data_IF_968669218005
#
_entry.id   IF_968669218005
#
_cell.length_a   1.000
_cell.length_b   1.000
_cell.length_c   1.000
_cell.angle_alpha   90.00
_cell.angle_beta   90.00
_cell.angle_gamma   90.00
#
_symmetry.space_group_name_H-M   'P 1'
#
loop_
_entity.id
_entity.type
_entity.pdbx_description
1 polymer ?
#
# COMPACT_ATOMS: atom_id res chain seq x y z
N UNK A 1 6.02 19.28 13.60
CA UNK A 1 5.62 18.94 13.46
C UNK A 1 5.02 18.06 12.69
N UNK A 2 5.45 18.01 12.16
CA UNK A 2 4.14 17.43 11.56
C UNK A 2 4.17 16.28 10.88
N UNK A 3 4.06 15.53 11.69
CA UNK A 3 3.80 14.27 11.51
C UNK A 3 2.56 13.98 10.54
N UNK A 4 2.42 13.40 9.51
CA UNK A 4 1.07 13.40 8.48
C UNK A 4 0.29 12.73 9.18
N UNK A 5 -1.20 13.24 8.85
CA UNK A 5 -2.64 12.80 10.11
C UNK A 5 -2.29 11.36 9.74
N UNK A 6 -3.17 10.39 10.97
CA UNK A 6 -3.24 9.13 10.54
C UNK A 6 -3.89 8.38 9.83
N UNK A 7 -4.87 9.19 9.75
CA UNK A 7 -6.16 8.83 8.91
C UNK A 7 -5.91 9.95 7.64
N UNK A 8 -6.17 9.77 6.51
CA UNK A 8 -5.97 9.95 5.03
C UNK A 8 -6.74 9.71 4.31
N UNK A 9 -7.16 11.09 3.29
CA UNK A 9 -8.65 10.49 2.27
C UNK A 9 -7.93 9.55 1.24
N UNK A 10 -8.37 9.46 -0.06
CA UNK A 10 -7.99 8.77 -1.28
C UNK A 10 -7.06 9.17 -1.76
N UNK A 11 -7.27 10.63 -1.97
CA UNK A 11 -6.37 11.44 -2.83
C UNK A 11 -4.94 10.88 -1.83
N UNK A 12 -4.96 11.47 -0.56
CA UNK A 12 -3.93 11.20 -0.11
C UNK A 12 -3.02 10.32 -0.19
N UNK A 13 -3.97 9.19 0.38
CA UNK A 13 -3.44 7.91 0.44
C UNK A 13 -2.81 7.19 -0.77
N UNK A 14 -3.48 7.70 -2.66
CA UNK A 14 -2.71 7.42 -3.44
C UNK A 14 -1.27 8.01 -3.64
N UNK A 15 -1.40 9.62 -3.08
CA UNK A 15 -0.02 10.08 -3.20
C UNK A 15 1.05 9.35 -2.34
N UNK A 16 0.57 8.83 -1.58
CA UNK A 16 1.18 8.18 -0.05
C UNK A 16 2.16 6.99 -0.78
N UNK A 17 1.27 6.36 -1.33
CA UNK A 17 1.85 5.07 -2.30
C UNK A 17 2.60 5.51 -3.75
N UNK A 18 2.32 6.81 -3.90
CA UNK A 18 2.66 6.61 -5.49
C UNK A 18 2.38 6.52 -6.78
N UNK A 19 0.44 6.09 -6.17
CA UNK A 19 -0.11 5.38 -7.51
C UNK A 19 -1.45 6.61 -7.92
N UNK A 20 -1.87 6.00 -8.74
CA UNK A 20 -3.04 7.36 -9.13
C UNK A 20 -4.08 6.81 -8.33
N UNK A 21 -5.34 7.73 -8.01
CA UNK A 21 -6.23 7.27 -7.52
C UNK A 21 -7.24 6.39 -7.86
N UNK A 22 -7.50 6.17 -9.06
CA UNK A 22 -8.25 5.23 -9.49
C UNK A 22 -7.02 3.49 -9.29
N UNK A 23 -6.36 4.01 -9.52
CA UNK A 23 -5.55 2.34 -9.00
C UNK A 23 -5.74 2.08 -6.98
N UNK A 24 -5.80 3.41 -6.67
CA UNK A 24 -6.28 3.10 -5.30
C UNK A 24 -7.15 2.74 -5.04
N UNK A 25 -7.93 2.91 -6.00
CA UNK A 25 -9.45 2.74 -5.34
C UNK A 25 -9.79 1.24 -6.02
N UNK A 26 -9.08 1.00 -6.83
CA UNK A 26 -9.18 -0.98 -7.36
C UNK A 26 -8.45 -1.71 -6.68
N UNK A 27 -7.42 -0.30 -5.84
CA UNK A 27 -6.70 -1.93 -5.38
C UNK A 27 -7.90 -1.85 -3.70
N UNK A 28 -8.43 -1.48 -2.90
CA UNK A 28 -9.36 -1.62 -2.10
C UNK A 28 -10.70 -2.43 -2.52
N UNK A 29 -11.19 -2.26 -3.85
CA UNK A 29 -12.07 -2.88 -4.04
C UNK A 29 -11.83 -4.27 -4.40
N UNK A 30 -10.84 -4.62 -4.76
CA UNK A 30 -10.22 -6.23 -4.89
C UNK A 30 -9.46 -6.67 -3.46
N UNK A 31 -9.61 -5.36 -2.25
CA UNK A 31 -8.92 -6.26 -1.10
C UNK A 31 -7.47 -6.05 -0.98
N UNK A 32 -6.82 -5.60 -1.88
CA UNK A 32 -5.69 -5.11 -1.41
C UNK A 32 -5.00 -4.57 -0.32
N UNK A 33 -5.87 -3.39 -0.51
CA UNK A 33 -6.32 -2.12 0.79
C UNK A 33 -6.66 -1.98 1.85
N UNK A 34 -6.71 -2.03 2.98
CA UNK A 34 -8.06 -2.15 3.90
C UNK A 34 -8.97 -0.99 3.46
N UNK A 35 -10.11 -1.37 4.25
CA UNK A 35 -11.03 -0.37 4.13
C UNK A 35 -11.26 0.86 5.02
N UNK A 36 -12.18 1.28 4.31
CA UNK A 36 -11.80 2.71 5.20
C UNK A 36 -12.71 2.71 6.78
N UNK A 37 -12.06 3.31 7.35
CA UNK A 37 -12.47 3.65 8.78
C UNK A 37 -13.71 3.58 8.82
N UNK A 38 -14.47 3.01 9.92
CA UNK A 38 -15.87 3.13 9.58
C UNK A 38 -16.69 4.50 10.30
N UNK A 39 -17.33 4.90 9.52
CA UNK A 39 -18.25 6.91 9.42
C UNK A 39 -16.82 7.52 8.86
N UNK A 40 -16.27 7.01 8.36
CA UNK A 40 -15.45 8.36 8.12
C UNK A 40 -14.85 7.61 6.42
N UNK A 41 -14.41 8.76 5.58
CA UNK A 41 -14.06 8.20 4.03
C UNK A 41 -12.81 7.99 4.35
N UNK A 42 -12.17 7.71 5.51
CA UNK A 42 -10.42 7.61 5.33
C UNK A 42 -10.15 6.58 6.15
N UNK A 43 -8.68 6.18 5.66
CA UNK A 43 -7.84 5.05 5.91
C UNK A 43 -6.61 5.04 6.83
N UNK A 44 -6.73 4.23 7.49
CA UNK A 44 -5.78 4.33 8.81
C UNK A 44 -4.30 4.36 7.94
N UNK A 45 -3.54 5.21 7.99
CA UNK A 45 -2.33 5.04 7.36
C UNK A 45 -1.31 3.98 7.58
N UNK A 46 -1.41 3.24 8.65
CA UNK A 46 -1.03 2.29 9.76
C UNK A 46 -1.39 1.24 8.88
N UNK A 47 -2.79 1.11 8.46
CA UNK A 47 -2.98 0.10 7.81
C UNK A 47 -2.93 -0.01 6.35
N UNK A 48 -2.82 0.83 6.03
CA UNK A 48 -2.28 0.90 4.61
C UNK A 48 -0.27 0.02 4.36
N UNK A 49 0.25 0.76 5.20
CA UNK A 49 1.67 0.21 5.44
C UNK A 49 1.78 -1.09 5.18
N UNK A 50 0.61 -1.86 6.51
CA UNK A 50 0.41 -3.06 7.07
C UNK A 50 0.24 -4.07 5.72
N UNK A 51 -0.85 -3.32 4.65
CA UNK A 51 -1.12 -4.09 3.97
C UNK A 51 -0.27 -4.12 2.67
N UNK A 52 0.40 -3.01 2.31
CA UNK A 52 1.40 -2.68 1.79
C UNK A 52 2.89 -3.35 2.02
N UNK A 53 2.85 -3.74 3.10
CA UNK A 53 4.20 -5.15 3.25
C UNK A 53 3.66 -6.63 2.59
N UNK A 54 2.32 -6.64 3.43
CA UNK A 54 1.86 -8.25 2.87
C UNK A 54 1.92 -7.98 1.30
N UNK A 55 1.52 -7.01 0.99
CA UNK A 55 1.70 -6.88 -1.05
C UNK A 55 2.98 -7.11 -1.47
N UNK A 56 3.65 -6.53 -1.26
CA UNK A 56 5.14 -6.83 -1.61
C UNK A 56 6.22 -7.40 -1.39
N UNK A 57 5.71 -8.67 -0.27
CA UNK A 57 6.36 -9.83 0.38
C UNK A 57 6.81 -9.56 1.69
N UNK A 58 7.45 -8.87 2.28
CA UNK A 58 8.58 -8.44 2.95
C UNK A 58 8.08 -8.92 4.20
N UNK A 59 6.62 -9.17 4.59
CA UNK A 59 6.92 -10.35 5.61
C UNK A 59 6.52 -11.65 5.29
N UNK A 60 6.75 -12.29 4.29
CA UNK A 60 6.33 -13.21 3.96
C UNK A 60 7.67 -14.12 4.19
N UNK A 61 8.79 -13.70 5.00
CA UNK A 61 9.78 -14.85 5.08
C UNK A 61 10.45 -14.70 4.60
N UNK A 62 10.41 -14.49 3.21
CA UNK A 62 11.32 -14.75 2.18
C UNK A 62 12.82 -13.67 3.29
N UNK A 63 13.81 -14.13 2.04
CA UNK A 63 14.88 -12.92 2.22
C UNK A 63 14.93 -12.47 0.79
N UNK A 64 14.05 -13.03 0.16
CA UNK A 64 14.71 -12.58 -1.51
C UNK A 64 13.70 -10.88 -1.30
N UNK A 65 14.46 -10.18 -2.23
CA UNK A 65 13.56 -8.42 -2.56
C UNK A 65 13.08 -9.05 -3.71
N UNK A 66 11.86 -8.58 -4.41
CA UNK A 66 10.96 -8.25 -5.10
C UNK A 66 11.79 -7.74 -6.61
N UNK A 67 12.61 -6.81 -6.10
CA UNK A 67 13.17 -6.54 -7.35
C UNK A 67 14.62 -7.50 -7.46
N UNK A 68 15.00 -8.18 -6.83
CA UNK A 68 16.22 -9.17 -6.77
C UNK A 68 15.62 -10.17 -7.78
N UNK A 69 14.46 -10.79 -6.99
CA UNK A 69 13.96 -11.87 -7.82
C UNK A 69 13.76 -11.40 -9.39
N UNK A 70 12.75 -10.72 -9.32
CA UNK A 70 12.88 -10.35 -10.53
C UNK A 70 13.80 -9.82 -11.87
N UNK A 71 15.20 -9.66 -11.17
CA UNK A 71 16.19 -9.09 -12.18
C UNK A 71 17.05 -11.04 -12.26
N UNK A 72 16.64 -11.62 -11.55
CA UNK A 72 17.36 -12.48 -11.31
C UNK A 72 16.10 -13.66 -12.94
N UNK A 73 15.16 -13.35 -12.64
CA UNK A 73 14.04 -13.81 -13.39
C UNK A 73 14.65 -13.29 -15.03
N UNK A 74 14.81 -12.12 -15.19
CA UNK A 74 14.95 -11.37 -16.19
C UNK A 74 16.06 -10.59 -16.67
N UNK A 75 17.17 -11.29 -16.89
CA UNK A 75 18.34 -10.38 -16.55
C UNK A 75 18.29 -10.31 -18.44
N UNK A 76 19.22 -8.99 -17.92
CA UNK A 76 19.29 -8.26 -19.36
C UNK A 76 21.04 -8.00 -19.41
#
# INVERSE_FOLDING_TARGET
MSEPPRLIGRKEAAAYLGIAESTFSMWVATHKMPPTIPGTRKWDRRAIDARLDEISGLDAGTDEDPYEKWMRENPS
#
